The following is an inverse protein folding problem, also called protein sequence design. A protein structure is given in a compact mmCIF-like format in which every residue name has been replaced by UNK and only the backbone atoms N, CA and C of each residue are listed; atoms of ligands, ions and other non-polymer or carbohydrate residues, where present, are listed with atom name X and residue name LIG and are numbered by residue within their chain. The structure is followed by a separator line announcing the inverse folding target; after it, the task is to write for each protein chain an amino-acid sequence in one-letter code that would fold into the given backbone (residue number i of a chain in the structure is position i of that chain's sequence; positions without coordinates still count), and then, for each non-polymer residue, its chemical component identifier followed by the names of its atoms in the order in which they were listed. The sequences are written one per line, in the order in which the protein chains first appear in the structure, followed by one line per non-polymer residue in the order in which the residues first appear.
data_IF_093153369372
#
_entry.id   IF_093153369372
#
_cell.length_a   1.000
_cell.length_b   1.000
_cell.length_c   1.000
_cell.angle_alpha   90.00
_cell.angle_beta   90.00
_cell.angle_gamma   90.00
#
_symmetry.space_group_name_H-M   'P 1'
#
loop_
_entity.id
_entity.type
_entity.pdbx_description
1 polymer ?
#
# COMPACT_ATOMS: atom_id res chain seq x y z
N UNK A 1 -37.01 56.40 -38.01
CA UNK A 1 -35.62 56.76 -37.52
C UNK A 1 -35.25 56.07 -36.66
N UNK A 2 -33.46 55.70 -37.39
CA UNK A 2 -32.53 55.39 -36.33
C UNK A 2 -32.80 54.61 -35.12
N UNK A 3 -31.70 53.37 -34.81
CA UNK A 3 -30.44 53.20 -35.39
C UNK A 3 -30.05 51.93 -34.48
N UNK A 4 -29.72 50.58 -34.88
CA UNK A 4 -29.45 49.55 -34.76
C UNK A 4 -27.84 49.48 -33.47
N UNK A 5 -27.65 49.30 -32.49
CA UNK A 5 -26.49 48.95 -31.88
C UNK A 5 -26.40 47.79 -31.06
N UNK A 6 -25.39 46.76 -32.19
CA UNK A 6 -24.85 45.44 -31.68
C UNK A 6 -23.02 45.85 -30.55
N UNK A 7 -23.27 45.65 -29.75
CA UNK A 7 -22.08 45.80 -28.54
C UNK A 7 -21.56 44.37 -28.37
N UNK A 8 -20.62 43.82 -29.21
CA UNK A 8 -19.93 42.70 -29.65
C UNK A 8 -18.96 43.01 -28.07
N UNK A 9 -19.33 42.70 -27.32
CA UNK A 9 -18.01 42.38 -25.83
C UNK A 9 -17.13 41.04 -26.34
N UNK A 10 -16.07 41.74 -26.79
CA UNK A 10 -15.22 40.25 -26.74
C UNK A 10 -13.90 40.51 -25.50
N UNK A 11 -14.47 39.77 -24.69
CA UNK A 11 -13.17 39.60 -23.37
C UNK A 11 -12.37 38.45 -23.87
N UNK A 12 -11.49 38.89 -23.95
CA UNK A 12 -10.14 38.05 -24.44
C UNK A 12 -9.81 36.49 -22.82
N UNK A 13 -10.41 35.46 -23.38
CA UNK A 13 -9.67 34.72 -22.71
C UNK A 13 -8.06 34.46 -22.52
N UNK A 14 -7.49 35.03 -21.84
CA UNK A 14 -5.77 34.81 -21.89
C UNK A 14 -5.81 33.39 -21.30
N UNK A 15 -5.44 32.39 -22.20
CA UNK A 15 -5.10 31.07 -22.04
C UNK A 15 -3.52 31.28 -21.57
N UNK A 16 -3.41 31.28 -20.23
CA UNK A 16 -2.34 31.17 -19.44
C UNK A 16 -1.78 29.29 -19.34
N UNK A 17 -1.10 28.68 -20.55
CA UNK A 17 -0.59 27.75 -20.69
C UNK A 17 0.22 27.40 -19.72
N UNK A 18 0.06 26.91 -18.27
CA UNK A 18 0.95 26.33 -17.53
C UNK A 18 1.68 25.18 -17.92
N UNK A 19 2.76 24.94 -18.00
CA UNK A 19 3.57 23.73 -18.19
C UNK A 19 3.46 22.64 -16.81
N UNK A 20 2.64 21.98 -17.14
CA UNK A 20 2.15 20.21 -16.20
C UNK A 20 3.83 19.68 -15.77
N UNK A 21 4.04 20.36 -15.18
CA UNK A 21 5.30 19.93 -14.68
C UNK A 21 4.81 18.29 -14.16
N UNK A 22 5.15 17.50 -14.27
CA UNK A 22 5.17 15.85 -14.21
C UNK A 22 5.21 15.93 -12.81
N UNK A 23 4.31 15.95 -12.18
CA UNK A 23 4.41 15.66 -10.31
C UNK A 23 4.64 14.31 -10.17
N UNK A 24 5.76 14.09 -9.76
CA UNK A 24 5.78 12.44 -8.81
C UNK A 24 4.79 12.21 -7.83
N UNK A 25 4.21 11.01 -8.28
CA UNK A 25 3.73 10.61 -6.89
C UNK A 25 3.91 10.66 -5.42
N UNK A 26 3.40 11.55 -4.52
CA UNK A 26 3.82 11.39 -3.41
C UNK A 26 3.81 9.85 -2.60
N UNK A 27 4.69 9.42 -1.93
CA UNK A 27 4.51 8.14 -0.97
C UNK A 27 3.40 8.07 -0.54
N UNK A 28 2.45 6.48 -0.55
CA UNK A 28 1.54 6.45 -0.33
C UNK A 28 0.52 6.51 -0.88
N UNK A 29 0.43 7.37 -1.75
CA UNK A 29 -0.55 7.54 -2.94
C UNK A 29 -0.70 7.00 -3.50
N UNK A 30 -1.97 6.37 -4.35
CA UNK A 30 -2.40 5.51 -5.64
C UNK A 30 -1.72 5.33 -6.47
N UNK A 31 -1.56 6.45 -6.98
CA UNK A 31 -0.24 6.35 -8.26
C UNK A 31 1.04 6.17 -7.69
N UNK A 32 1.60 6.31 -6.50
CA UNK A 32 2.99 6.14 -6.18
C UNK A 32 3.46 4.86 -6.07
N UNK A 33 4.07 3.72 -6.78
CA UNK A 33 4.69 2.57 -6.52
C UNK A 33 6.12 2.37 -6.44
N UNK A 34 6.79 2.04 -5.10
CA UNK A 34 7.92 1.75 -4.32
C UNK A 34 8.62 0.82 -5.13
N UNK A 35 9.97 1.49 -5.57
CA UNK A 35 10.90 0.74 -6.30
C UNK A 35 11.75 -0.67 -5.45
N UNK A 36 11.37 -0.84 -4.05
CA UNK A 36 12.22 -1.19 -3.41
C UNK A 36 11.53 -2.08 -2.35
N UNK A 37 12.24 -3.01 -1.65
CA UNK A 37 11.55 -2.91 -0.17
C UNK A 37 11.65 -1.92 0.54
N UNK A 38 12.81 -1.41 0.92
CA UNK A 38 12.83 -0.32 1.84
C UNK A 38 12.25 1.06 1.89
N UNK A 39 11.58 1.52 0.60
CA UNK A 39 10.43 2.48 0.30
C UNK A 39 10.05 1.68 0.70
N UNK A 40 9.52 0.59 0.49
CA UNK A 40 7.62 -0.04 0.88
C UNK A 40 7.57 -0.06 2.38
N UNK A 41 8.69 -0.68 3.00
CA UNK A 41 8.36 -0.64 4.43
C UNK A 41 8.74 0.84 5.12
N UNK A 42 9.46 1.86 4.92
CA UNK A 42 9.20 2.87 5.14
C UNK A 42 7.84 3.52 5.18
N UNK A 43 7.05 2.99 4.27
CA UNK A 43 6.04 3.00 4.39
C UNK A 43 5.07 2.85 5.21
N UNK A 44 5.17 1.50 4.88
CA UNK A 44 4.42 0.68 5.91
C UNK A 44 4.58 1.30 7.44
N UNK A 45 5.64 1.23 7.74
CA UNK A 45 5.83 2.17 9.19
C UNK A 45 4.95 3.40 9.30
N UNK A 46 4.89 4.25 8.09
CA UNK A 46 4.28 5.52 8.44
C UNK A 46 2.82 5.28 8.92
N UNK A 47 2.27 4.54 7.73
CA UNK A 47 1.00 3.99 7.70
C UNK A 47 0.41 3.29 9.18
N UNK A 48 0.70 2.42 9.55
CA UNK A 48 0.84 1.95 10.81
C UNK A 48 0.91 2.58 12.06
N UNK A 49 2.08 3.80 12.40
CA UNK A 49 2.26 4.55 13.05
C UNK A 49 0.77 5.85 13.10
N UNK A 50 0.27 6.15 12.43
CA UNK A 50 -0.87 6.75 11.75
C UNK A 50 -2.22 5.96 12.20
N UNK A 51 -2.60 4.73 12.63
CA UNK A 51 -3.25 3.89 13.22
C UNK A 51 -3.73 4.39 14.65
N UNK A 52 -5.18 4.96 15.43
CA UNK A 52 -5.51 4.84 15.86
C UNK A 52 -4.97 3.81 17.04
N UNK A 53 -5.36 3.42 18.45
CA UNK A 53 -4.87 2.04 19.46
C UNK A 53 -5.50 0.78 18.98
N UNK A 54 -6.50 0.91 18.90
CA UNK A 54 -8.34 0.15 18.53
C UNK A 54 -7.69 -0.54 17.47
N UNK A 55 -7.66 0.74 16.19
CA UNK A 55 -7.65 -0.28 15.17
C UNK A 55 -6.30 -1.16 14.64
N UNK A 56 -4.95 -0.19 15.54
CA UNK A 56 -3.77 -0.55 15.68
C UNK A 56 -3.70 -1.96 16.16
N UNK A 57 -4.32 -2.36 17.01
CA UNK A 57 -4.68 -3.68 17.84
C UNK A 57 -5.53 -4.60 16.91
N UNK A 58 -6.59 -4.14 16.20
CA UNK A 58 -7.43 -5.07 15.50
C UNK A 58 -6.60 -5.75 14.33
N UNK A 59 -5.64 -4.99 13.60
CA UNK A 59 -4.82 -5.17 12.58
C UNK A 59 -4.17 -6.27 13.13
N UNK A 60 -3.13 -5.89 13.84
CA UNK A 60 -2.17 -7.05 14.51
C UNK A 60 -2.70 -8.32 14.92
N UNK A 61 -4.23 -8.42 15.55
CA UNK A 61 -4.94 -10.05 15.76
C UNK A 61 -4.83 -10.20 14.03
N UNK A 62 -5.44 -9.69 13.27
CA UNK A 62 -5.31 -9.90 11.77
C UNK A 62 -4.51 -10.73 11.11
N UNK A 63 -3.57 -9.99 11.53
CA UNK A 63 -2.06 -10.00 10.99
C UNK A 63 -1.49 -11.55 11.60
N UNK A 64 -2.00 -11.75 12.95
CA UNK A 64 -1.51 -12.99 13.83
C UNK A 64 -2.29 -14.14 13.08
N UNK A 65 -3.57 -13.80 13.16
CA UNK A 65 -4.69 -15.22 12.36
C UNK A 65 -4.11 -15.43 11.29
N UNK A 66 -3.71 -14.35 10.11
CA UNK A 66 -3.58 -15.01 8.35
C UNK A 66 -2.16 -15.22 8.59
N UNK A 67 -1.36 -15.12 9.17
CA UNK A 67 0.19 -15.35 9.60
C UNK A 67 -0.09 -16.95 10.07
N UNK A 68 -0.60 -17.55 11.00
CA UNK A 68 -0.98 -18.96 11.74
C UNK A 68 -1.51 -20.06 10.38
N UNK A 69 -2.32 -19.41 10.02
CA UNK A 69 -2.74 -19.86 8.90
C UNK A 69 -2.25 -20.69 7.36
N UNK A 70 -1.18 -19.22 7.08
CA UNK A 70 -0.28 -19.34 6.14
C UNK A 70 1.27 -20.25 6.67
N UNK A 71 1.28 -20.31 8.17
CA UNK A 71 2.31 -21.37 8.62
C UNK A 71 1.59 -22.94 8.16
N UNK A 72 1.05 -23.19 8.85
CA UNK A 72 0.06 -24.20 8.96
C UNK A 72 0.04 -24.84 6.81
N UNK A 73 0.06 -23.70 6.18
CA UNK A 73 0.20 -24.20 4.35
C UNK A 73 1.50 -24.26 3.97
N UNK A 74 1.85 -23.93 5.06
CA UNK A 74 3.83 -23.58 4.53
C UNK A 74 4.84 -24.11 5.02
N UNK A 75 4.56 -24.36 6.19
CA UNK A 75 5.66 -24.69 6.95
C UNK A 75 5.95 -26.40 6.50
N UNK A 76 7.64 -26.99 6.35
CA UNK A 76 8.00 -28.31 6.00
C UNK A 76 8.62 -28.34 7.59
N UNK A 77 8.54 -30.08 7.65
CA UNK A 77 9.28 -30.43 8.52
C UNK A 77 10.57 -30.16 9.10
N UNK A 78 11.56 -29.14 8.49
CA UNK A 78 12.49 -28.78 8.65
C UNK A 78 13.26 -27.44 8.24
N UNK A 79 11.94 -26.38 8.00
CA UNK A 79 11.66 -24.48 8.13
C UNK A 79 13.02 -24.50 8.52
N UNK A 80 13.82 -23.48 7.26
CA UNK A 80 13.99 -22.15 7.70
C UNK A 80 13.92 -21.52 8.30
N UNK A 81 14.32 -21.19 9.59
CA UNK A 81 13.57 -19.92 10.31
C UNK A 81 14.50 -18.89 10.45
N UNK A 82 15.27 -18.43 9.60
CA UNK A 82 15.93 -17.09 9.35
C UNK A 82 14.79 -16.16 9.29
N UNK A 83 14.96 -14.99 10.25
CA UNK A 83 13.84 -13.82 10.01
C UNK A 83 13.44 -13.28 8.24
N UNK A 84 12.72 -13.00 8.06
CA UNK A 84 12.09 -12.44 7.05
C UNK A 84 11.19 -11.65 7.18
N UNK A 85 10.68 -10.30 6.32
CA UNK A 85 9.75 -9.24 6.53
C UNK A 85 9.11 -9.40 4.82
N UNK A 86 7.50 -8.96 5.35
CA UNK A 86 6.67 -8.81 3.80
C UNK A 86 5.72 -7.79 4.22
N UNK A 87 6.04 -7.25 3.05
CA UNK A 87 5.29 -5.34 2.94
C UNK A 87 4.33 -5.71 2.51
N UNK A 88 3.42 -5.61 2.37
CA UNK A 88 1.98 -5.66 1.71
C UNK A 88 0.82 -4.24 1.31
N UNK A 89 0.44 -3.70 0.04
CA UNK A 89 0.15 -3.02 -0.31
C UNK A 89 -1.69 -3.65 0.12
N UNK A 90 -2.49 -3.02 0.61
CA UNK A 90 -3.83 -2.97 0.73
C UNK A 90 -4.33 -2.32 -0.88
N UNK A 91 -5.59 -2.41 -1.25
CA UNK A 91 -6.53 -1.63 -1.62
C UNK A 91 -7.12 -0.98 -1.26
N UNK A 92 -8.33 -0.39 -1.89
CA UNK A 92 -9.39 0.67 -0.82
C UNK A 92 -10.11 -0.67 0.18
N UNK A 93 -10.37 -2.17 -0.77
CA UNK A 93 -11.15 -3.26 -0.31
C UNK A 93 -10.14 -3.63 0.67
N UNK A 94 -9.38 -3.35 0.85
CA UNK A 94 -8.37 -4.14 1.93
C UNK A 94 -8.01 -5.58 1.38
N UNK A 95 -7.57 -5.78 0.24
CA UNK A 95 -7.06 -6.71 -0.74
C UNK A 95 -5.37 -6.46 -1.12
N UNK A 96 -4.97 -7.41 -0.89
CA UNK A 96 -3.33 -7.77 -0.75
C UNK A 96 -2.81 -7.44 -2.58
N UNK A 97 -2.60 -6.36 -3.04
CA UNK A 97 -2.57 -6.45 -4.43
C UNK A 97 -0.70 -6.28 -4.54
N UNK A 98 -0.10 -6.45 -3.92
CA UNK A 98 1.38 -5.90 -4.25
C UNK A 98 1.99 -6.06 -2.49
N UNK A 99 3.33 -7.36 -3.01
CA UNK A 99 4.08 -7.50 -1.36
C UNK A 99 5.06 -7.26 -2.20
N UNK A 100 6.07 -6.84 -1.16
CA UNK A 100 7.80 -6.76 -1.25
C UNK A 100 8.03 -7.37 -0.26
N UNK A 101 9.69 -7.99 -0.22
CA UNK A 101 9.70 -9.22 0.95
C UNK A 101 11.42 -8.71 0.74
N UNK A 102 11.76 -8.60 2.14
CA UNK A 102 13.25 -8.71 2.88
C UNK A 102 13.21 -10.45 3.21
N UNK A 103 14.65 -10.98 3.03
CA UNK A 103 14.65 -12.86 3.06
C UNK A 103 14.04 -13.40 1.72
N UNK A 104 14.83 -15.04 1.51
CA UNK A 104 14.73 -15.64 0.55
C UNK A 104 14.26 -16.92 0.89
N UNK A 105 14.25 -17.68 2.25
CA UNK A 105 13.46 -18.52 2.77
C UNK A 105 12.34 -19.25 2.08
N UNK A 106 12.54 -20.81 1.44
CA UNK A 106 11.24 -21.50 0.93
C UNK A 106 10.00 -20.82 1.28
N UNK A 107 9.78 -20.69 3.34
CA UNK A 107 9.02 -20.14 4.33
C UNK A 107 8.47 -19.04 3.90
N UNK A 108 9.47 -17.30 3.23
CA UNK A 108 9.30 -16.44 2.69
C UNK A 108 8.50 -16.34 1.91
N UNK A 109 9.02 -17.28 0.74
CA UNK A 109 8.11 -17.42 -0.39
C UNK A 109 7.36 -17.61 -0.90
N UNK A 110 6.52 -19.00 0.10
CA UNK A 110 5.17 -19.20 0.00
C UNK A 110 4.45 -18.36 0.79
N UNK A 111 4.84 -17.74 1.89
CA UNK A 111 4.17 -16.62 2.60
C UNK A 111 3.56 -15.46 1.23
N UNK A 112 4.84 -14.96 0.90
CA UNK A 112 4.25 -13.86 -0.31
C UNK A 112 3.25 -14.65 -0.92
N UNK A 113 3.21 -15.81 -1.62
CA UNK A 113 1.81 -16.32 -2.58
C UNK A 113 0.87 -16.41 -1.53
N UNK A 114 1.13 -17.18 -0.39
CA UNK A 114 -0.13 -17.54 0.52
C UNK A 114 -1.04 -16.00 0.66
N UNK A 115 -0.25 -14.79 0.75
CA UNK A 115 -1.08 -13.74 1.42
C UNK A 115 -1.52 -12.56 0.12
N UNK A 116 -1.04 -13.24 -1.00
CA UNK A 116 -1.35 -12.60 -2.55
C UNK A 116 -2.77 -12.63 -2.59
N UNK A 117 -3.65 -11.29 -3.04
CA UNK A 117 -5.21 -11.63 -3.14
C UNK A 117 -5.82 -11.57 -1.98
N UNK A 118 -5.29 -12.18 -1.13
CA UNK A 118 -6.28 -11.79 0.52
C UNK A 118 -6.64 -10.20 1.10
N UNK A 119 -7.64 -10.84 1.76
CA UNK A 119 -8.26 -9.83 2.08
C UNK A 119 -7.86 -9.33 3.64
N UNK A 120 -7.00 -8.61 4.28
CA UNK A 120 -6.66 -8.01 5.45
C UNK A 120 -8.00 -6.91 6.14
N UNK A 121 -7.79 -6.42 6.22
CA UNK A 121 -8.43 -5.60 6.45
C UNK A 121 -8.65 -4.21 5.24
N UNK A 122 -10.07 -3.91 5.74
CA UNK A 122 -10.48 -2.18 4.87
C UNK A 122 -9.87 -1.30 5.61
N UNK A 123 -9.24 -0.30 4.83
CA UNK A 123 -8.31 0.85 5.44
C UNK A 123 -9.21 1.99 5.48
N UNK A 124 -8.97 2.89 6.02
CA UNK A 124 -9.88 4.38 5.85
C UNK A 124 -9.06 5.24 4.57
N UNK A 125 -7.96 5.10 4.43
CA UNK A 125 -7.37 5.18 3.37
C UNK A 125 -6.48 4.84 2.33
N UNK A 126 -6.89 4.44 1.25
CA UNK A 126 -6.01 3.63 0.23
C UNK A 126 -4.98 4.61 -0.78
N UNK A 127 -3.62 3.73 -0.79
CA UNK A 127 -3.43 2.53 -0.54
C UNK A 127 -3.12 2.57 1.19
N UNK A 128 -2.78 1.54 1.57
CA UNK A 128 -2.43 1.61 2.61
C UNK A 128 -1.09 0.50 2.91
N UNK A 129 -0.42 0.76 3.61
CA UNK A 129 0.93 -0.24 3.52
C UNK A 129 0.97 -0.87 5.05
N UNK A 130 1.31 -2.12 5.03
CA UNK A 130 1.42 -2.84 6.34
C UNK A 130 2.45 -4.31 6.10
N UNK A 131 3.03 -4.42 7.84
CA UNK A 131 4.55 -5.19 7.50
C UNK A 131 3.88 -6.05 8.01
N UNK A 132 4.25 -7.40 7.64
CA UNK A 132 4.36 -8.58 8.91
C UNK A 132 6.40 -8.84 8.77
N UNK A 133 6.20 -8.96 9.74
CA UNK A 133 7.72 -9.25 10.49
C UNK A 133 7.77 -10.39 11.29
N UNK A 134 8.27 -11.31 10.43
CA UNK A 134 8.54 -12.73 11.34
C UNK A 134 10.06 -13.16 11.58
N UNK A 135 10.34 -12.77 13.25
CA UNK A 135 11.31 -14.20 13.66
C UNK A 135 10.51 -14.98 14.30
N UNK A 136 11.52 -16.07 14.59
CA UNK A 136 11.16 -17.36 15.16
C UNK A 136 12.14 -17.21 16.42
N UNK A 137 11.16 -17.68 17.55
CA UNK A 137 12.07 -18.00 18.59
C UNK A 137 12.78 -19.43 18.89
N UNK A 138 13.80 -19.84 19.59
CA UNK A 138 14.40 -21.12 19.95
C UNK A 138 13.34 -22.00 20.67
#
# INVERSE_FOLDING_TARGET
MRRSIVLASALLASALTLPALAQTPAPGSEGWNPDNFAQAKAQADRDEASLPADVSKAMRMTQQDTLEQGIKVCATPNPDTSPFVLVARLDARGTINRIWRSGSTPLSICMEKYLRGRVLMVPVRAPFYVSYELSFAP
#
